data_IF_793155876321
#
_entry.id   IF_793155876321
#
_cell.length_a   1.000
_cell.length_b   1.000
_cell.length_c   1.000
_cell.angle_alpha   90.00
_cell.angle_beta   90.00
_cell.angle_gamma   90.00
#
_symmetry.space_group_name_H-M   'P 1'
#
loop_
_entity.id
_entity.type
_entity.pdbx_description
1 polymer ?
#
# COMPACT_ATOMS: atom_id res chain seq x y z
N UNK A 1 7.51 4.14 -10.84
CA UNK A 1 6.98 5.34 -11.87
C UNK A 1 5.21 5.21 -11.72
N UNK A 2 5.04 3.79 -11.45
CA UNK A 2 3.23 4.04 -11.02
C UNK A 2 3.03 3.53 -9.91
N UNK A 3 3.55 1.99 -9.73
CA UNK A 3 2.74 1.47 -8.66
C UNK A 3 3.54 1.87 -7.00
N UNK A 4 4.98 2.06 -6.96
CA UNK A 4 5.93 2.53 -5.99
C UNK A 4 5.59 3.95 -5.75
N UNK A 5 4.97 4.99 -7.06
CA UNK A 5 4.73 6.67 -7.24
C UNK A 5 3.62 6.57 -6.49
N UNK A 6 3.16 6.26 -5.19
CA UNK A 6 1.94 5.85 -4.33
C UNK A 6 2.67 6.93 -3.10
N UNK A 7 4.06 6.45 -2.47
CA UNK A 7 4.51 6.73 -1.26
C UNK A 7 5.39 8.14 -1.95
N UNK A 8 5.76 8.91 -1.17
CA UNK A 8 7.12 9.77 -1.34
C UNK A 8 8.09 9.45 -0.46
N UNK A 9 9.33 9.60 -0.78
CA UNK A 9 10.89 9.12 -0.58
C UNK A 9 10.62 10.22 0.80
N UNK A 10 10.98 10.24 1.84
CA UNK A 10 10.85 10.45 2.90
C UNK A 10 12.70 11.05 4.25
N UNK A 11 13.11 11.44 4.43
CA UNK A 11 13.82 11.36 4.84
C UNK A 11 13.64 12.33 6.43
N UNK A 12 13.60 11.33 7.61
CA UNK A 12 12.88 12.21 8.88
C UNK A 12 14.18 11.74 9.45
N UNK A 13 14.57 13.10 10.14
CA UNK A 13 15.38 12.71 11.56
C UNK A 13 15.00 13.83 13.03
N UNK A 14 15.43 13.08 14.15
CA UNK A 14 15.34 13.93 15.51
C UNK A 14 15.08 15.20 14.86
N UNK A 15 14.46 15.98 15.04
CA UNK A 15 14.37 17.68 15.73
C UNK A 15 15.46 18.28 16.51
N UNK A 16 15.75 19.39 16.26
CA UNK A 16 16.45 19.90 17.26
C UNK A 16 16.13 20.81 17.45
N UNK A 17 14.74 21.46 17.60
CA UNK A 17 13.75 22.03 17.90
C UNK A 17 13.96 21.48 19.71
N UNK A 18 13.65 22.68 20.51
CA UNK A 18 13.90 23.00 21.97
C UNK A 18 12.53 22.17 22.80
N UNK A 19 12.85 20.70 23.19
CA UNK A 19 11.60 20.41 23.81
C UNK A 19 10.75 21.33 25.27
N UNK A 20 12.27 22.33 25.81
CA UNK A 20 11.86 23.01 26.50
C UNK A 20 10.81 24.10 26.25
N UNK A 21 10.13 24.51 25.10
CA UNK A 21 9.68 25.22 24.41
C UNK A 21 8.07 24.83 24.80
N UNK A 22 7.75 23.03 24.48
CA UNK A 22 6.92 22.22 24.80
C UNK A 22 6.49 22.40 26.34
N UNK A 23 7.23 22.90 27.66
CA UNK A 23 7.24 22.95 28.83
C UNK A 23 7.04 24.33 29.03
N UNK A 24 7.77 25.25 28.59
CA UNK A 24 7.20 26.83 28.73
C UNK A 24 6.06 27.01 28.03
N UNK A 25 5.41 26.61 27.14
CA UNK A 25 4.18 27.12 26.49
C UNK A 25 3.00 26.31 27.62
N UNK A 26 3.38 25.28 27.93
CA UNK A 26 2.45 24.73 28.66
C UNK A 26 2.16 25.12 30.54
N UNK A 27 3.67 25.92 30.91
CA UNK A 27 3.47 26.70 31.60
C UNK A 27 2.39 28.14 31.94
N UNK A 28 2.18 28.24 30.41
CA UNK A 28 1.55 29.52 29.84
C UNK A 28 -0.10 29.05 29.70
N UNK A 29 -0.43 27.93 29.41
CA UNK A 29 -2.16 27.46 29.14
C UNK A 29 -2.48 27.73 30.21
N UNK A 30 -2.28 28.25 31.72
CA UNK A 30 -2.98 27.84 32.90
C UNK A 30 -3.69 29.27 33.06
N UNK A 31 -2.96 30.20 32.18
CA UNK A 31 -3.64 31.86 32.47
C UNK A 31 -4.78 31.86 31.23
N UNK A 32 -5.27 31.11 30.55
CA UNK A 32 -6.24 30.91 29.49
C UNK A 32 -7.27 30.71 30.07
N UNK A 33 -8.51 31.53 29.61
CA UNK A 33 -10.23 30.90 30.18
C UNK A 33 -10.83 30.82 29.21
N UNK A 34 -11.52 29.08 29.51
CA UNK A 34 -12.50 28.96 28.07
C UNK A 34 -13.86 29.59 28.67
N UNK A 35 -14.38 29.85 27.48
CA UNK A 35 -15.99 29.76 27.29
C UNK A 35 -16.27 29.34 26.17
N UNK A 36 -17.50 29.91 25.79
CA UNK A 36 -18.30 29.49 24.81
C UNK A 36 -18.00 30.32 23.54
N UNK A 37 -18.39 29.74 22.27
CA UNK A 37 -17.69 30.09 20.62
C UNK A 37 -18.27 32.04 20.54
N UNK A 38 -19.42 31.82 21.02
CA UNK A 38 -20.42 33.27 20.75
C UNK A 38 -19.46 33.99 22.25
N UNK A 39 -18.97 33.95 23.54
CA UNK A 39 -18.58 34.84 24.38
C UNK A 39 -16.83 35.42 23.90
N UNK A 40 -17.09 36.64 23.51
CA UNK A 40 -16.38 37.48 23.46
C UNK A 40 -15.05 37.91 24.52
N UNK A 41 -16.32 37.45 25.74
CA UNK A 41 -15.04 37.69 27.24
C UNK A 41 -13.82 36.23 27.54
N UNK A 42 -14.17 35.18 26.79
CA UNK A 42 -13.24 34.02 26.59
C UNK A 42 -12.10 34.16 26.06
N UNK A 43 -11.12 33.54 26.40
CA UNK A 43 -9.67 33.56 25.19
C UNK A 43 -9.73 32.44 25.12
N UNK A 44 -10.47 31.43 24.78
CA UNK A 44 -10.60 30.20 23.45
C UNK A 44 -12.05 29.53 23.66
N UNK A 45 -12.41 28.89 22.48
CA UNK A 45 -13.58 27.85 22.62
C UNK A 45 -12.89 26.77 22.08
N UNK A 46 -13.93 25.55 22.46
CA UNK A 46 -13.25 24.21 22.11
C UNK A 46 -14.54 23.50 21.42
N UNK A 47 -14.17 23.12 20.65
CA UNK A 47 -14.96 22.08 19.56
C UNK A 47 -14.94 20.73 20.00
N UNK A 48 -15.64 19.95 21.20
CA UNK A 48 -15.61 18.17 21.42
C UNK A 48 -15.89 17.61 19.91
N UNK A 49 -16.56 18.17 18.82
CA UNK A 49 -16.52 17.33 17.84
C UNK A 49 -15.59 16.64 16.86
N UNK A 50 -14.79 18.16 17.07
CA UNK A 50 -14.08 18.20 15.87
C UNK A 50 -12.25 17.78 16.64
N UNK A 51 -12.41 17.55 18.19
CA UNK A 51 -11.59 17.76 18.73
C UNK A 51 -10.23 19.01 18.72
N UNK A 52 -10.75 20.58 18.12
CA UNK A 52 -10.30 21.30 18.10
C UNK A 52 -10.44 22.49 19.21
N UNK A 53 -9.16 23.45 19.22
CA UNK A 53 -9.47 24.75 19.70
C UNK A 53 -9.29 25.75 19.22
N UNK A 54 -9.92 26.28 19.40
CA UNK A 54 -9.87 27.90 18.51
C UNK A 54 -9.58 29.20 19.96
N UNK A 55 -8.66 29.71 19.05
CA UNK A 55 -8.73 31.27 20.08
C UNK A 55 -9.66 32.13 19.94
N UNK A 56 -9.86 32.83 20.60
CA UNK A 56 -10.51 34.14 20.01
C UNK A 56 -9.93 35.58 20.31
N UNK A 57 -10.05 36.54 19.96
CA UNK A 57 -9.34 38.02 19.64
C UNK A 57 -8.50 38.36 20.67
N UNK A 58 -9.25 38.30 22.28
CA UNK A 58 -8.93 38.47 23.12
C UNK A 58 -7.57 37.32 23.13
N UNK A 59 -8.06 36.24 23.22
CA UNK A 59 -6.98 34.78 23.86
C UNK A 59 -5.94 35.54 22.39
N UNK A 60 -5.79 35.79 21.14
CA UNK A 60 -4.76 36.07 20.49
C UNK A 60 -4.32 37.44 21.44
N UNK A 61 -4.66 38.38 21.64
CA UNK A 61 -3.87 39.49 22.44
C UNK A 61 -3.15 38.76 24.10
N UNK A 62 -3.85 38.02 24.42
CA UNK A 62 -3.06 37.41 25.75
C UNK A 62 -1.99 36.53 25.36
N UNK A 63 -2.42 35.66 24.18
CA UNK A 63 -0.77 34.75 24.01
C UNK A 63 0.37 36.04 23.36
N UNK A 64 -0.13 37.03 22.73
CA UNK A 64 1.03 38.15 22.39
C UNK A 64 1.93 38.67 23.82
N UNK A 65 0.89 38.64 24.61
CA UNK A 65 1.24 39.38 26.03
C UNK A 65 2.07 38.48 27.01
N UNK A 66 1.49 37.18 26.79
CA UNK A 66 2.12 36.15 27.38
C UNK A 66 3.76 35.71 26.89
N UNK A 67 3.70 35.97 25.82
CA UNK A 67 5.07 35.37 24.73
C UNK A 67 6.51 36.40 25.13
N UNK A 68 5.65 38.03 24.98
CA UNK A 68 6.64 38.96 25.23
C UNK A 68 6.89 38.77 26.88
N UNK A 69 6.22 38.56 28.10
CA UNK A 69 6.39 38.51 29.38
C UNK A 69 7.64 37.40 29.54
N UNK A 70 7.31 36.26 28.54
CA UNK A 70 8.58 35.17 28.89
C UNK A 70 9.86 35.15 27.97
N UNK A 71 9.95 36.43 27.55
CA UNK A 71 10.91 36.50 26.02
C UNK A 71 10.91 35.29 24.99
N UNK A 72 10.02 35.15 24.96
CA UNK A 72 9.26 34.02 23.81
C UNK A 72 9.62 34.95 22.13
N UNK A 73 8.79 36.20 21.94
CA UNK A 73 9.18 37.03 21.05
C UNK A 73 9.02 38.34 21.44
N UNK A 74 9.58 38.76 20.38
CA UNK A 74 10.04 40.18 20.29
C UNK A 74 8.86 41.43 20.59
N UNK A 75 9.32 42.51 21.34
CA UNK A 75 8.09 43.23 21.48
C UNK A 75 7.72 44.20 20.33
N UNK A 76 8.46 43.89 18.94
CA UNK A 76 7.55 44.35 17.74
C UNK A 76 7.39 43.63 16.68
N UNK A 77 7.21 42.31 17.39
CA UNK A 77 6.58 41.27 16.45
C UNK A 77 5.28 40.22 16.59
N UNK A 78 4.44 40.58 15.73
CA UNK A 78 3.04 40.23 15.77
C UNK A 78 2.95 38.65 15.67
N UNK A 79 1.70 37.85 16.56
CA UNK A 79 1.52 36.70 16.33
C UNK A 79 1.11 35.84 14.95
N UNK A 80 0.69 36.84 13.96
CA UNK A 80 0.38 36.40 12.88
C UNK A 80 1.51 36.38 11.52
N UNK A 81 2.98 37.31 12.22
CA UNK A 81 4.18 36.97 11.42
C UNK A 81 4.57 35.48 11.16
N UNK A 82 4.98 35.05 9.77
CA UNK A 82 5.21 33.83 9.32
C UNK A 82 6.54 33.34 10.23
N UNK A 83 7.33 33.88 11.14
CA UNK A 83 8.08 33.64 11.50
C UNK A 83 7.62 33.19 13.49
N UNK A 84 6.42 33.34 13.73
CA UNK A 84 5.67 33.13 15.09
C UNK A 84 4.64 32.28 14.67
N UNK A 85 4.15 31.94 13.45
CA UNK A 85 3.32 30.54 13.16
C UNK A 85 3.42 29.23 13.89
N UNK A 86 4.95 29.25 14.45
CA UNK A 86 4.73 27.91 15.25
C UNK A 86 4.80 27.87 16.55
N UNK A 87 4.73 29.19 17.07
CA UNK A 87 4.35 29.76 18.74
C UNK A 87 2.65 29.33 18.97
N UNK A 88 2.32 30.22 17.46
CA UNK A 88 0.65 29.95 18.00
C UNK A 88 0.54 28.40 17.84
N UNK A 89 1.16 27.48 16.38
CA UNK A 89 1.09 26.23 17.06
C UNK A 89 1.61 25.57 18.26
N UNK A 90 2.17 25.75 18.66
CA UNK A 90 2.42 25.18 20.07
C UNK A 90 1.61 25.69 21.60
N UNK A 91 0.93 26.47 21.42
CA UNK A 91 -0.25 27.12 21.83
C UNK A 91 -1.49 26.64 21.77
N UNK A 92 -1.64 26.46 20.69
CA UNK A 92 -3.04 25.86 20.29
C UNK A 92 -2.93 24.32 20.63
N UNK A 93 -2.37 23.59 20.04
CA UNK A 93 -1.79 21.92 20.67
C UNK A 93 -1.87 21.80 21.63
N UNK A 94 -1.09 22.63 22.95
CA UNK A 94 -0.95 22.90 24.41
C UNK A 94 -2.29 23.01 24.97
N UNK A 95 -2.97 23.97 24.23
CA UNK A 95 -4.76 23.82 25.22
C UNK A 95 -5.62 22.35 24.25
N UNK A 96 -5.08 22.85 23.54
CA UNK A 96 -6.16 21.02 23.15
C UNK A 96 -5.49 19.88 24.30
N UNK A 97 -4.04 19.35 24.42
CA UNK A 97 -4.23 18.73 24.95
C UNK A 97 -4.34 18.80 26.56
N UNK A 98 -4.36 19.97 26.83
CA UNK A 98 -5.24 20.21 28.43
C UNK A 98 -6.95 19.91 28.32
N UNK A 99 -7.35 20.45 27.44
CA UNK A 99 -8.41 20.46 27.40
C UNK A 99 -9.25 19.48 27.01
N UNK A 100 -8.93 19.08 25.85
CA UNK A 100 -9.88 17.89 25.20
C UNK A 100 -9.20 16.58 25.21
N UNK A 101 -7.63 16.12 25.52
CA UNK A 101 -7.59 14.89 26.44
C UNK A 101 -7.51 15.03 27.45
N UNK A 102 -7.72 13.99 28.14
CA UNK A 102 -7.95 13.46 29.64
C UNK A 102 -7.41 12.14 30.01
N UNK A 103 -6.75 12.45 31.51
CA UNK A 103 -6.17 11.14 31.68
C UNK A 103 -6.84 10.12 32.16
N UNK A 104 -6.28 8.64 31.89
CA UNK A 104 -7.27 7.88 32.45
C UNK A 104 -8.83 7.76 31.13
N UNK A 105 -8.98 8.19 30.24
CA UNK A 105 -9.82 8.04 29.13
C UNK A 105 -9.38 8.19 27.62
N UNK A 106 -8.76 9.18 27.22
CA UNK A 106 -8.05 8.65 26.29
C UNK A 106 -6.83 8.59 26.04
N UNK A 107 -5.79 8.32 27.65
CA UNK A 107 -4.39 8.36 27.45
C UNK A 107 -4.64 7.21 28.91
N UNK A 108 -3.49 6.88 29.20
CA UNK A 108 -2.86 6.44 30.75
C UNK A 108 -1.21 6.85 30.33
N UNK A 109 -0.71 7.18 31.21
CA UNK A 109 0.32 7.11 31.68
C UNK A 109 1.07 5.92 32.48
N UNK A 110 2.34 5.21 31.43
CA UNK A 110 2.75 3.48 31.96
C UNK A 110 4.00 3.71 31.89
N UNK A 111 4.98 3.23 32.82
CA UNK A 111 6.60 3.45 32.45
C UNK A 111 7.38 4.64 31.80
N UNK A 112 6.53 5.47 32.64
CA UNK A 112 6.78 6.95 31.80
C UNK A 112 6.65 7.51 30.71
N UNK A 113 5.59 7.03 30.15
CA UNK A 113 5.50 6.99 28.35
C UNK A 113 3.59 7.35 28.36
N UNK A 114 3.50 7.62 27.69
CA UNK A 114 1.99 7.74 27.03
C UNK A 114 1.63 6.61 26.44
N UNK A 115 0.43 6.01 26.66
CA UNK A 115 -0.01 5.29 25.80
C UNK A 115 -1.46 5.61 25.78
N UNK A 116 -2.18 5.67 24.49
CA UNK A 116 -3.25 5.68 23.75
C UNK A 116 -4.20 4.83 24.30
N UNK A 117 -5.67 5.14 24.44
CA UNK A 117 -6.37 4.40 25.05
C UNK A 117 -7.50 4.51 23.36
N UNK A 118 -7.93 3.56 22.84
CA UNK A 118 -9.35 3.69 22.14
C UNK A 118 -10.28 3.81 22.74
N UNK A 119 -11.09 5.52 22.22
CA UNK A 119 -12.04 5.78 22.47
C UNK A 119 -13.39 4.58 21.98
N UNK A 120 -13.48 3.48 21.56
CA UNK A 120 -14.59 2.85 20.68
C UNK A 120 -14.40 1.18 21.86
N UNK A 121 -12.99 0.90 21.97
CA UNK A 121 -12.58 -0.46 22.17
C UNK A 121 -12.26 -0.34 23.79
N UNK A 122 -11.62 0.67 24.55
CA UNK A 122 -10.91 1.10 25.53
C UNK A 122 -9.78 0.13 25.55
N UNK A 123 -9.55 -0.10 24.51
CA UNK A 123 -8.03 -0.68 24.58
C UNK A 123 -6.51 -0.17 24.41
N UNK A 124 -5.37 -0.26 25.25
CA UNK A 124 -4.17 0.16 24.73
C UNK A 124 -3.72 0.02 23.94
N UNK A 125 -3.47 1.18 23.14
CA UNK A 125 -2.51 1.09 21.80
C UNK A 125 -0.88 1.33 22.09
N UNK A 126 -0.52 0.89 22.64
CA UNK A 126 0.99 0.72 23.05
C UNK A 126 1.94 0.83 21.31
N UNK A 127 2.95 2.28 20.88
CA UNK A 127 3.66 2.26 20.01
C UNK A 127 2.62 3.15 19.27
N UNK A 128 1.48 3.64 19.45
CA UNK A 128 0.58 4.68 18.63
C UNK A 128 1.27 5.83 18.82
N UNK A 129 1.13 7.37 18.36
CA UNK A 129 1.42 8.57 18.65
C UNK A 129 0.22 9.58 18.21
N UNK A 130 -0.06 10.17 18.62
CA UNK A 130 -0.48 11.27 17.87
C UNK A 130 -0.16 12.24 17.30
N UNK A 131 0.00 12.59 16.13
CA UNK A 131 0.81 13.65 15.00
C UNK A 131 1.06 14.96 15.59
N UNK A 132 1.07 15.97 14.84
CA UNK A 132 0.99 17.27 14.78
C UNK A 132 1.36 18.05 16.07
N UNK A 133 2.83 17.61 16.85
CA UNK A 133 3.28 17.99 18.36
C UNK A 133 1.99 17.37 19.39
N UNK A 134 0.82 16.83 19.03
CA UNK A 134 0.07 16.25 20.36
C UNK A 134 0.70 15.88 21.33
N UNK A 135 1.40 14.58 20.83
CA UNK A 135 1.35 13.63 22.10
C UNK A 135 2.52 14.18 22.82
N UNK A 136 3.39 14.97 22.64
CA UNK A 136 4.61 15.68 23.05
C UNK A 136 4.08 16.87 23.70
N UNK A 137 2.88 17.63 23.45
CA UNK A 137 2.27 18.54 24.20
C UNK A 137 1.37 17.57 25.49
N UNK A 138 0.76 16.23 25.16
CA UNK A 138 0.87 15.69 26.45
C UNK A 138 1.55 15.38 27.31
N UNK A 139 2.82 14.73 26.54
CA UNK A 139 3.79 14.58 27.55
C UNK A 139 4.62 15.82 28.45
N UNK A 140 4.33 16.89 27.54
CA UNK A 140 4.79 17.96 28.96
C UNK A 140 3.87 18.55 29.42
N UNK A 141 2.45 18.22 29.54
CA UNK A 141 1.35 18.30 30.44
C UNK A 141 1.19 17.45 31.88
N UNK A 142 1.99 16.33 31.53
CA UNK A 142 2.13 15.16 32.75
C UNK A 142 3.32 15.05 32.88
N UNK A 143 4.09 16.32 32.42
CA UNK A 143 5.65 16.69 33.13
C UNK A 143 6.48 15.33 32.64
N UNK A 144 5.80 14.48 31.73
CA UNK A 144 7.39 13.56 31.04
C UNK A 144 8.06 13.60 30.89
N UNK A 145 9.38 12.94 30.03
CA UNK A 145 10.48 12.99 29.03
C UNK A 145 9.89 13.27 27.40
N UNK A 146 9.76 14.25 27.60
CA UNK A 146 9.54 14.87 25.95
C UNK A 146 10.54 13.74 25.10
N UNK A 147 10.31 12.89 23.81
CA UNK A 147 10.37 12.94 23.04
C UNK A 147 10.54 13.42 21.74
N UNK A 148 11.62 13.55 21.19
CA UNK A 148 12.55 14.67 20.34
C UNK A 148 11.08 14.43 18.86
N UNK A 149 10.28 15.04 17.93
CA UNK A 149 9.75 14.76 17.00
C UNK A 149 10.66 14.61 15.81
N UNK A 150 10.33 13.61 15.22
CA UNK A 150 11.07 13.03 13.69
C UNK A 150 10.66 14.30 12.91
N UNK A 151 11.10 15.23 12.49
CA UNK A 151 10.86 16.05 10.96
C UNK A 151 11.72 15.58 10.18
N UNK A 152 10.75 15.61 9.21
CA UNK A 152 10.55 15.74 7.66
C UNK A 152 11.78 16.42 6.96
N UNK A 153 13.10 16.23 7.24
CA UNK A 153 14.34 17.61 6.59
C UNK A 153 14.23 17.36 5.01
N UNK A 154 13.86 16.33 4.15
CA UNK A 154 13.97 16.06 3.30
C UNK A 154 12.94 14.84 2.44
N UNK A 155 11.67 15.94 1.37
CA UNK A 155 11.04 14.77 0.55
C UNK A 155 10.73 15.00 -0.71
N UNK A 156 10.83 14.10 -1.76
CA UNK A 156 10.66 13.98 -2.83
C UNK A 156 9.63 12.83 -3.30
N UNK A 157 8.85 13.01 -4.40
CA UNK A 157 7.78 12.16 -4.85
C UNK A 157 9.10 11.59 -5.99
N UNK A 158 8.53 10.26 -6.15
CA UNK A 158 9.09 9.54 -7.68
C UNK A 158 9.12 10.12 -8.78
N UNK A 159 7.74 10.41 -9.14
CA UNK A 159 7.28 11.34 -9.97
C UNK A 159 8.19 12.66 -10.28
N UNK A 160 7.93 13.54 -9.51
CA UNK A 160 9.44 14.53 -9.37
C UNK A 160 10.67 14.17 -9.37
N UNK A 161 11.45 13.25 -8.23
CA UNK A 161 12.93 12.56 -8.62
C UNK A 161 12.92 12.40 -10.46
N UNK A 162 12.07 11.24 -10.91
CA UNK A 162 12.30 11.34 -12.04
C UNK A 162 12.35 12.15 -13.59
N UNK A 163 11.05 13.35 -13.18
CA UNK A 163 10.92 14.51 -14.05
C UNK A 163 12.58 15.47 -14.15
N UNK A 164 13.37 15.36 -13.03
CA UNK A 164 14.56 15.71 -12.97
C UNK A 164 15.30 15.43 -14.09
N UNK A 165 15.07 14.69 -14.78
CA UNK A 165 16.39 14.07 -15.31
C UNK A 165 16.26 14.28 -16.91
N UNK A 166 16.90 15.12 -17.49
CA UNK A 166 17.14 15.50 -18.87
C UNK A 166 16.77 14.60 -19.99
N UNK A 167 16.70 13.26 -20.01
CA UNK A 167 16.14 11.88 -20.66
C UNK A 167 16.16 11.44 -19.65
N UNK A 168 14.78 10.80 -20.13
CA UNK A 168 13.92 9.19 -19.74
C UNK A 168 13.23 8.36 -20.35
N UNK A 169 13.64 7.66 -19.70
CA UNK A 169 12.77 6.49 -21.27
C UNK A 169 12.85 5.15 -20.03
N UNK A 170 12.07 4.34 -20.94
CA UNK A 170 11.25 2.84 -19.77
C UNK A 170 11.38 1.72 -20.60
N UNK A 171 11.33 0.70 -19.93
CA UNK A 171 10.87 -0.64 -20.70
C UNK A 171 10.17 -1.65 -20.02
N UNK A 172 8.78 -2.29 -20.34
CA UNK A 172 8.06 -3.07 -19.28
C UNK A 172 7.25 -3.57 -20.67
N UNK A 173 6.54 -5.14 -20.31
CA UNK A 173 5.84 -5.56 -21.19
C UNK A 173 4.33 -5.04 -20.81
N UNK A 174 3.93 -4.58 -20.13
CA UNK A 174 2.65 -3.91 -19.38
C UNK A 174 2.46 -2.36 -19.36
N UNK A 175 3.46 -1.23 -20.14
CA UNK A 175 2.75 -0.15 -19.83
C UNK A 175 1.55 0.40 -20.62
N UNK A 176 0.90 -0.30 -21.69
CA UNK A 176 0.02 -0.07 -22.99
C UNK A 176 -1.40 0.57 -21.54
N UNK A 177 -1.44 0.07 -20.90
CA UNK A 177 -2.65 0.37 -19.94
C UNK A 177 -2.46 1.60 -19.11
N UNK A 178 -1.48 1.75 -18.87
CA UNK A 178 -1.05 3.58 -18.06
C UNK A 178 -0.47 4.55 -19.02
N UNK A 179 -0.73 4.11 -20.78
CA UNK A 179 -0.31 5.30 -21.77
C UNK A 179 -0.49 6.77 -21.55
N UNK A 180 -1.40 6.57 -20.88
CA UNK A 180 -2.36 8.03 -20.45
C UNK A 180 -2.07 8.71 -19.72
N UNK A 181 -1.57 7.79 -18.50
CA UNK A 181 -0.61 8.29 -17.30
C UNK A 181 0.76 8.84 -17.53
N UNK A 182 1.45 7.66 -18.37
CA UNK A 182 3.05 7.89 -18.70
C UNK A 182 2.65 9.84 -19.07
N UNK A 183 1.89 9.70 -20.00
CA UNK A 183 1.64 10.82 -21.11
C UNK A 183 1.52 12.21 -20.47
N UNK A 184 0.73 12.28 -19.14
CA UNK A 184 -0.07 13.11 -18.17
C UNK A 184 1.13 13.78 -17.57
N UNK A 185 2.07 12.50 -16.73
CA UNK A 185 3.12 12.48 -15.60
C UNK A 185 4.30 13.22 -16.44
N UNK A 186 4.93 11.98 -17.13
CA UNK A 186 5.78 12.30 -17.44
C UNK A 186 6.19 12.71 -19.35
N UNK A 187 5.42 13.12 -19.73
CA UNK A 187 5.22 13.20 -21.30
C UNK A 187 6.07 12.16 -22.01
N UNK A 188 5.71 10.48 -21.43
CA UNK A 188 6.41 9.58 -21.87
C UNK A 188 5.45 9.10 -22.82
N UNK A 189 5.51 8.60 -24.44
CA UNK A 189 4.90 7.83 -24.91
C UNK A 189 4.89 6.43 -24.87
N UNK A 190 3.89 5.86 -24.77
CA UNK A 190 4.23 4.31 -25.06
C UNK A 190 4.05 3.55 -26.40
N UNK A 191 4.82 3.25 -26.74
CA UNK A 191 5.22 2.56 -28.15
C UNK A 191 5.06 0.67 -27.58
N UNK A 192 3.97 0.28 -28.58
CA UNK A 192 4.41 -1.27 -28.25
C UNK A 192 4.87 -2.10 -29.05
N UNK A 193 5.77 -2.90 -28.74
CA UNK A 193 6.79 -3.60 -29.50
C UNK A 193 6.00 -5.05 -30.14
N UNK A 194 6.02 -5.12 -31.43
CA UNK A 194 6.05 -6.81 -31.79
C UNK A 194 6.54 -7.73 -31.27
N UNK A 195 6.03 -8.66 -30.75
CA UNK A 195 6.86 -10.26 -30.32
C UNK A 195 7.32 -10.79 -31.18
N UNK A 196 8.46 -11.01 -31.06
CA UNK A 196 9.48 -11.66 -31.85
C UNK A 196 9.24 -12.76 -32.34
N UNK A 197 7.90 -13.63 -31.76
CA UNK A 197 7.55 -14.71 -32.54
C UNK A 197 5.93 -14.91 -31.97
N UNK A 198 5.05 -15.28 -32.62
CA UNK A 198 3.24 -15.25 -32.66
C UNK A 198 3.06 -15.61 -31.09
N UNK A 199 2.25 -15.16 -30.45
CA UNK A 199 2.04 -15.35 -28.92
C UNK A 199 0.93 -16.24 -29.25
N UNK A 200 0.91 -17.68 -28.82
CA UNK A 200 0.34 -19.19 -29.02
C UNK A 200 -0.37 -19.63 -27.52
N UNK A 201 -0.25 -18.48 -26.10
CA UNK A 201 -0.77 -18.65 -25.16
C UNK A 201 -1.89 -18.76 -24.70
N UNK A 202 -2.68 -19.79 -24.07
CA UNK A 202 -4.11 -20.05 -24.04
C UNK A 202 -4.58 -19.13 -22.95
N UNK A 203 -5.16 -18.33 -22.66
CA UNK A 203 -5.93 -17.50 -21.63
C UNK A 203 -7.31 -17.74 -20.89
N UNK A 204 -7.46 -18.66 -20.08
CA UNK A 204 -8.25 -19.64 -20.03
C UNK A 204 -9.43 -18.23 -18.87
N UNK A 205 -10.67 -18.57 -19.02
CA UNK A 205 -11.83 -17.47 -18.39
C UNK A 205 -11.33 -17.93 -16.66
N UNK A 206 -11.94 -16.67 -16.00
CA UNK A 206 -11.97 -17.06 -14.72
C UNK A 206 -13.01 -17.69 -14.16
N UNK A 207 -12.42 -18.56 -13.15
CA UNK A 207 -13.51 -19.36 -12.37
C UNK A 207 -13.68 -19.13 -10.99
N UNK A 208 -14.67 -19.06 -10.85
CA UNK A 208 -15.11 -18.07 -9.49
C UNK A 208 -16.15 -19.07 -8.34
N UNK A 209 -15.49 -18.93 -7.23
CA UNK A 209 -16.71 -20.08 -6.17
C UNK A 209 -16.66 -19.39 -5.13
N UNK A 210 -17.47 -19.82 -4.18
CA UNK A 210 -18.88 -19.04 -3.16
C UNK A 210 -17.60 -18.79 -2.31
N UNK A 211 -16.96 -20.01 -1.55
CA UNK A 211 -16.06 -19.72 -0.93
C UNK A 211 -14.25 -19.86 -0.64
N UNK A 212 -13.67 -19.63 -0.41
CA UNK A 212 -12.34 -19.46 -0.09
C UNK A 212 -11.58 -21.00 -0.14
N UNK A 213 -12.38 -22.32 0.38
CA UNK A 213 -12.05 -23.50 0.65
C UNK A 213 -12.36 -24.06 -0.97
N UNK A 214 -13.58 -23.98 -1.22
CA UNK A 214 -13.52 -24.24 -2.01
C UNK A 214 -12.71 -24.15 -3.56
N UNK A 215 -11.94 -22.61 -3.62
CA UNK A 215 -11.40 -22.24 -4.65
C UNK A 215 -10.10 -22.90 -4.71
N UNK A 216 -9.63 -23.24 -3.34
CA UNK A 216 -8.40 -23.88 -2.83
C UNK A 216 -8.18 -25.50 -3.47
N UNK A 217 -9.43 -26.11 -2.99
CA UNK A 217 -9.49 -27.43 -3.42
C UNK A 217 -9.57 -27.01 -4.93
N UNK A 218 -10.34 -26.62 -5.51
CA UNK A 218 -10.12 -26.76 -7.17
C UNK A 218 -8.62 -26.22 -7.47
N UNK A 219 -8.18 -25.23 -7.21
CA UNK A 219 -6.78 -24.99 -7.66
C UNK A 219 -5.88 -26.32 -7.01
N UNK A 220 -5.83 -27.05 -6.43
CA UNK A 220 -4.68 -27.80 -6.15
C UNK A 220 -5.17 -29.05 -7.11
N UNK A 221 -7.16 -28.99 -7.33
CA UNK A 221 -7.41 -29.93 -8.35
C UNK A 221 -6.32 -29.90 -9.77
N UNK A 222 -6.14 -28.57 -10.11
CA UNK A 222 -6.10 -28.32 -11.76
C UNK A 222 -4.21 -28.99 -11.29
N UNK A 223 -3.60 -28.44 -10.41
CA UNK A 223 -1.97 -28.18 -9.61
C UNK A 223 -1.77 -29.67 -10.16
N UNK A 224 -2.65 -30.96 -9.39
CA UNK A 224 -2.78 -32.55 -9.63
C UNK A 224 -2.90 -33.30 -10.94
N UNK A 225 -3.68 -32.29 -12.17
CA UNK A 225 -4.19 -32.51 -13.09
C UNK A 225 -2.98 -32.43 -14.11
N UNK A 226 -1.81 -30.84 -13.69
CA UNK A 226 -0.53 -30.49 -14.22
C UNK A 226 0.38 -31.13 -14.36
N UNK A 227 0.65 -32.18 -13.03
CA UNK A 227 1.83 -32.48 -12.58
C UNK A 227 1.51 -34.10 -12.97
N UNK A 228 0.27 -34.78 -13.41
CA UNK A 228 0.14 -35.84 -13.51
C UNK A 228 0.61 -35.68 -15.23
N UNK A 229 -0.06 -34.84 -15.99
CA UNK A 229 1.21 -34.80 -17.48
C UNK A 229 2.27 -34.39 -17.26
N UNK A 230 2.85 -34.12 -16.25
CA UNK A 230 4.54 -33.63 -16.15
C UNK A 230 4.27 -31.91 -16.79
N UNK A 231 3.22 -31.30 -16.31
CA UNK A 231 3.04 -29.74 -17.06
C UNK A 231 3.80 -28.86 -15.48
N UNK A 232 4.73 -28.11 -15.70
CA UNK A 232 5.00 -27.12 -14.78
C UNK A 232 3.82 -26.53 -14.22
N UNK A 233 4.03 -26.16 -13.36
CA UNK A 233 2.89 -24.70 -12.93
C UNK A 233 3.64 -23.59 -11.81
N UNK A 234 3.11 -22.54 -12.32
CA UNK A 234 3.47 -21.04 -11.72
C UNK A 234 2.45 -20.70 -10.90
N UNK A 235 2.27 -20.98 -9.48
CA UNK A 235 1.07 -20.12 -9.03
C UNK A 235 1.17 -19.29 -8.11
N UNK A 236 0.35 -18.04 -8.35
CA UNK A 236 0.29 -16.44 -8.20
C UNK A 236 -0.09 -16.46 -6.45
N UNK A 237 0.53 -15.97 -5.69
CA UNK A 237 -0.41 -15.31 -4.63
C UNK A 237 -0.52 -14.24 -4.17
N UNK A 238 -1.45 -13.72 -3.52
CA UNK A 238 -1.72 -12.13 -3.09
C UNK A 238 -0.76 -12.02 -1.92
N UNK A 239 -0.50 -13.00 -1.26
CA UNK A 239 0.20 -12.71 0.34
C UNK A 239 0.54 -13.96 0.54
N UNK A 240 1.47 -13.67 1.92
CA UNK A 240 2.53 -14.62 1.97
C UNK A 240 1.66 -15.76 2.49
N UNK A 241 0.33 -15.23 3.65
CA UNK A 241 0.20 -16.07 4.33
C UNK A 241 -0.91 -16.99 3.33
N UNK A 242 -1.22 -16.93 2.35
CA UNK A 242 -1.96 -17.23 1.20
C UNK A 242 -1.38 -18.39 0.37
N UNK A 243 0.53 -18.01 0.64
CA UNK A 243 1.12 -18.60 0.03
C UNK A 243 1.54 -19.68 0.93
N UNK A 244 1.82 -20.05 2.40
CA UNK A 244 1.95 -20.53 3.58
C UNK A 244 0.61 -21.74 3.82
N UNK A 245 -0.64 -21.21 3.48
CA UNK A 245 -1.66 -21.59 3.11
C UNK A 245 -1.85 -23.31 2.33
N UNK A 246 -1.67 -22.39 0.89
CA UNK A 246 -1.30 -23.53 -0.15
C UNK A 246 -0.23 -24.42 0.10
N UNK A 247 1.14 -24.14 0.57
CA UNK A 247 2.35 -25.04 0.79
C UNK A 247 1.79 -25.69 1.72
N UNK A 248 0.59 -25.67 2.94
CA UNK A 248 0.59 -26.75 4.10
C UNK A 248 -0.53 -27.87 3.08
N UNK A 249 -1.23 -27.32 2.48
CA UNK A 249 -2.21 -28.13 1.80
C UNK A 249 -1.29 -29.17 0.66
N UNK A 250 -0.31 -28.39 -0.21
CA UNK A 250 0.38 -29.58 -1.26
C UNK A 250 0.68 -30.65 -0.28
N UNK A 251 1.75 -30.13 0.78
CA UNK A 251 2.47 -31.04 1.68
C UNK A 251 1.95 -31.80 2.20
N UNK A 252 0.04 -31.77 2.60
CA UNK A 252 -0.92 -32.96 2.97
C UNK A 252 -1.34 -34.07 1.72
N UNK A 253 -0.93 -33.52 0.29
CA UNK A 253 -1.16 -34.25 -0.85
C UNK A 253 0.27 -34.88 -1.23
N UNK A 254 1.18 -34.94 -0.75
CA UNK A 254 2.65 -34.95 -1.09
C UNK A 254 2.71 -34.73 -2.43
N UNK A 255 2.77 -33.56 -3.00
CA UNK A 255 3.26 -32.73 -3.54
C UNK A 255 4.72 -31.88 -3.65
N UNK A 256 5.25 -32.12 -3.90
CA UNK A 256 6.64 -31.71 -3.70
C UNK A 256 6.68 -30.35 -4.76
N UNK A 257 6.77 -29.31 -4.13
CA UNK A 257 6.48 -27.61 -4.13
C UNK A 257 7.87 -26.69 -3.97
N UNK A 258 8.02 -25.66 -4.49
CA UNK A 258 8.65 -24.31 -3.56
C UNK A 258 8.32 -23.31 -3.34
N UNK A 259 8.48 -22.47 -2.66
CA UNK A 259 7.71 -20.67 -2.15
C UNK A 259 8.82 -19.98 -1.94
N UNK A 260 8.31 -18.77 -2.96
CA UNK A 260 8.97 -17.60 -3.36
C UNK A 260 8.36 -16.78 -2.56
N UNK A 261 8.89 -16.02 -1.27
CA UNK A 261 8.47 -15.34 -0.16
C UNK A 261 8.91 -13.63 -0.43
N UNK A 262 9.77 -13.81 -1.55
CA UNK A 262 10.37 -12.09 -1.45
C UNK A 262 11.56 -11.79 -0.39
N UNK A 263 11.53 -12.45 0.17
CA UNK A 263 12.83 -12.18 1.07
C UNK A 263 14.03 -12.21 0.77
N UNK A 264 15.09 -13.17 -0.12
CA UNK A 264 16.25 -13.77 -0.46
C UNK A 264 16.32 -13.49 -2.17
N UNK A 265 16.61 -12.56 -2.63
CA UNK A 265 17.01 -12.52 -4.36
C UNK A 265 17.81 -13.84 -4.91
N UNK A 266 18.96 -14.02 -4.69
CA UNK A 266 19.99 -14.84 -4.97
C UNK A 266 18.95 -16.56 -5.35
N UNK A 267 18.26 -17.08 -3.95
CA UNK A 267 17.98 -18.07 -3.70
C UNK A 267 16.78 -18.18 -5.21
N UNK A 268 16.14 -17.21 -4.50
CA UNK A 268 14.65 -17.11 -5.30
C UNK A 268 14.72 -17.01 -6.72
N UNK A 269 15.67 -16.85 -7.86
CA UNK A 269 16.34 -16.49 -8.81
C UNK A 269 16.32 -18.40 -9.14
N UNK A 270 17.43 -19.05 -8.63
CA UNK A 270 17.47 -20.19 -8.54
C UNK A 270 16.02 -21.05 -8.82
N UNK A 271 15.39 -21.07 -8.28
CA UNK A 271 14.49 -22.15 -7.96
C UNK A 271 13.45 -20.91 -9.26
N UNK A 272 13.37 -20.18 -9.66
CA UNK A 272 12.61 -19.57 -10.70
C UNK A 272 13.17 -19.97 -11.84
N UNK A 273 14.67 -20.07 -12.11
CA UNK A 273 15.15 -20.68 -13.27
C UNK A 273 14.71 -22.18 -13.86
N UNK A 274 14.65 -22.62 -12.14
CA UNK A 274 14.23 -24.59 -12.57
C UNK A 274 12.26 -24.46 -12.32
N UNK A 275 11.51 -23.42 -12.37
CA UNK A 275 10.41 -23.60 -12.19
C UNK A 275 10.13 -24.33 -13.73
N UNK A 276 10.33 -24.21 -14.57
CA UNK A 276 10.03 -24.92 -15.64
C UNK A 276 10.08 -25.94 -16.11
N UNK A 277 10.97 -26.85 -15.30
CA UNK A 277 11.26 -28.28 -15.24
C UNK A 277 9.98 -29.46 -15.14
N UNK A 278 10.08 -30.56 -16.10
CA UNK A 278 8.83 -31.23 -15.78
C UNK A 278 8.39 -31.52 -14.83
N UNK A 279 6.98 -31.57 -14.21
CA UNK A 279 6.02 -31.47 -12.94
C UNK A 279 6.42 -30.71 -12.15
N UNK A 280 7.22 -29.73 -12.32
CA UNK A 280 7.50 -29.13 -10.99
C UNK A 280 6.70 -27.89 -10.56
N UNK A 281 6.48 -27.46 -9.32
CA UNK A 281 5.15 -26.68 -8.74
C UNK A 281 5.54 -25.47 -8.09
N UNK A 282 5.83 -24.24 -8.45
CA UNK A 282 6.25 -23.17 -7.71
C UNK A 282 5.20 -22.29 -7.71
N UNK A 283 5.58 -21.58 -5.91
CA UNK A 283 4.33 -20.72 -5.21
C UNK A 283 4.94 -19.39 -5.25
N UNK A 284 4.71 -18.71 -6.10
CA UNK A 284 5.01 -17.17 -5.88
C UNK A 284 4.31 -16.14 -5.40
N UNK A 285 4.80 -15.80 -4.11
CA UNK A 285 3.85 -14.26 -3.49
C UNK A 285 4.15 -13.13 -4.58
N UNK A 286 3.23 -12.21 -4.89
CA UNK A 286 2.96 -11.29 -5.47
C UNK A 286 4.33 -11.03 -6.88
N UNK A 287 5.38 -10.26 -6.28
CA UNK A 287 6.58 -9.92 -7.09
C UNK A 287 7.81 -11.00 -7.19
N UNK A 288 7.48 -11.57 -6.06
CA UNK A 288 8.62 -12.83 -5.92
C UNK A 288 9.11 -13.62 -7.83
N UNK A 289 10.44 -13.88 -7.63
CA UNK A 289 10.86 -13.82 -8.80
C UNK A 289 10.94 -13.22 -9.99
N UNK A 290 10.89 -11.62 -9.96
CA UNK A 290 10.80 -10.63 -10.82
C UNK A 290 11.95 -10.17 -11.51
N UNK A 291 12.60 -10.55 -13.02
CA UNK A 291 13.80 -10.45 -13.09
C UNK A 291 13.89 -11.66 -13.73
N UNK A 292 13.32 -12.73 -13.45
CA UNK A 292 14.01 -14.15 -14.32
C UNK A 292 13.33 -14.35 -14.83
N UNK A 293 13.73 -15.03 -16.17
CA UNK A 293 12.94 -15.60 -16.93
C UNK A 293 12.79 -17.62 -16.99
N UNK A 294 11.54 -17.74 -17.04
CA UNK A 294 11.38 -19.17 -17.01
C UNK A 294 11.49 -20.03 -18.11
N UNK A 295 12.35 -20.61 -18.43
CA UNK A 295 12.73 -21.40 -19.57
C UNK A 295 12.08 -22.56 -19.40
N UNK A 296 11.11 -22.94 -20.51
CA UNK A 296 10.21 -24.62 -20.60
C UNK A 296 11.85 -25.53 -20.20
N UNK A 297 11.82 -26.23 -19.70
CA UNK A 297 12.47 -27.30 -19.17
C UNK A 297 14.13 -27.19 -18.32
N UNK A 298 13.74 -26.24 -17.17
CA UNK A 298 14.64 -25.69 -16.19
C UNK A 298 14.94 -25.09 -16.66
N UNK A 299 16.65 -24.27 -16.14
CA UNK A 299 17.64 -24.22 -16.82
C UNK A 299 18.36 -23.77 -17.83
N UNK A 300 18.50 -23.12 -18.22
CA UNK A 300 19.06 -23.64 -20.12
C UNK A 300 20.65 -23.91 -19.90
N UNK A 301 21.20 -24.87 -20.38
CA UNK A 301 22.41 -25.44 -19.69
C UNK A 301 22.57 -25.92 -21.88
N UNK A 302 21.83 -26.31 -22.21
CA UNK A 302 22.21 -26.42 -24.16
C UNK A 302 22.23 -27.99 -23.98
N UNK A 303 22.41 -28.86 -22.80
CA UNK A 303 22.39 -30.01 -22.69
C UNK A 303 21.37 -31.18 -23.67
N UNK A 304 21.62 -31.89 -23.36
CA UNK A 304 20.65 -33.16 -24.30
C UNK A 304 19.51 -33.42 -23.20
N UNK A 305 19.86 -33.05 -21.86
CA UNK A 305 18.68 -33.69 -20.72
C UNK A 305 17.65 -32.06 -20.72
N UNK A 306 18.15 -31.04 -20.82
CA UNK A 306 17.50 -30.00 -21.06
C UNK A 306 16.59 -30.22 -22.33
N UNK A 307 16.96 -30.23 -23.45
CA UNK A 307 16.47 -30.94 -24.60
C UNK A 307 14.94 -31.56 -24.37
N UNK A 308 15.51 -32.98 -23.93
CA UNK A 308 14.52 -33.49 -23.65
C UNK A 308 13.18 -32.93 -22.90
N UNK A 309 13.48 -32.51 -21.96
CA UNK A 309 13.03 -32.20 -20.60
C UNK A 309 11.81 -30.79 -21.46
N UNK A 310 12.21 -30.06 -22.20
CA UNK A 310 11.58 -28.78 -23.18
C UNK A 310 10.64 -29.16 -23.91
N UNK A 311 11.04 -30.54 -24.39
CA UNK A 311 10.51 -31.30 -25.57
C UNK A 311 9.46 -32.07 -24.74
N UNK A 312 9.33 -32.58 -23.70
CA UNK A 312 7.86 -32.99 -22.44
C UNK A 312 6.96 -31.65 -21.90
N UNK A 313 7.96 -30.86 -21.55
CA UNK A 313 7.12 -30.18 -21.22
C UNK A 313 6.43 -28.98 -22.24
N UNK A 314 6.63 -28.83 -23.60
CA UNK A 314 6.14 -28.00 -24.65
C UNK A 314 5.11 -29.30 -24.93
N UNK A 315 4.98 -30.58 -25.33
CA UNK A 315 3.76 -31.60 -25.66
C UNK A 315 3.02 -31.62 -24.12
N UNK A 316 3.07 -31.50 -22.93
CA UNK A 316 2.18 -31.31 -21.57
C UNK A 316 1.10 -29.88 -21.97
N UNK A 317 1.75 -28.94 -22.82
CA UNK A 317 1.13 -28.02 -22.98
C UNK A 317 1.83 -26.03 -22.57
N UNK A 318 3.42 -26.46 -22.15
CA UNK A 318 3.85 -25.60 -21.34
C UNK A 318 3.76 -25.17 -20.07
N UNK A 319 4.29 -23.82 -19.99
CA UNK A 319 3.91 -23.54 -18.40
C UNK A 319 2.46 -23.20 -18.14
N UNK A 320 1.98 -23.56 -16.98
CA UNK A 320 0.71 -23.58 -16.55
C UNK A 320 1.07 -22.37 -15.50
N UNK A 321 0.08 -20.92 -15.54
CA UNK A 321 -0.25 -20.07 -14.92
C UNK A 321 -1.07 -20.30 -14.15
N UNK A 322 -1.50 -20.36 -12.58
CA UNK A 322 -2.13 -20.12 -11.91
C UNK A 322 -2.67 -18.70 -11.11
N UNK A 323 -3.60 -17.76 -11.18
CA UNK A 323 -3.87 -16.66 -10.00
C UNK A 323 -4.51 -16.96 -9.05
N UNK A 324 -4.15 -17.26 -7.86
CA UNK A 324 -5.19 -17.34 -6.55
C UNK A 324 -5.70 -16.54 -6.33
N UNK A 325 -6.20 -14.96 -6.49
CA UNK A 325 -6.54 -14.09 -6.14
C UNK A 325 -6.59 -13.02 -7.45
N UNK A 326 -7.51 -12.23 -7.59
CA UNK A 326 -7.06 -10.86 -8.61
C UNK A 326 -6.07 -9.63 -8.55
N UNK A 327 -5.35 -9.06 -8.65
CA UNK A 327 -4.44 -8.16 -8.03
C UNK A 327 -5.50 -6.58 -8.01
N UNK A 328 -5.10 -5.38 -7.39
CA UNK A 328 -6.35 -4.42 -7.58
C UNK A 328 -5.54 -3.67 -9.16
N UNK A 329 -4.43 -4.12 -9.51
CA UNK A 329 -4.58 -3.75 -10.83
C UNK A 329 -4.50 -4.91 -11.76
N UNK A 330 -5.18 -4.44 -12.92
CA UNK A 330 -5.15 -5.69 -14.29
C UNK A 330 -3.50 -5.79 -14.85
N UNK A 331 -3.13 -5.00 -14.87
CA UNK A 331 -1.62 -5.11 -14.94
C UNK A 331 -0.66 -6.23 -14.38
N UNK A 332 -1.04 -6.13 -13.20
CA UNK A 332 -0.09 -6.97 -12.19
C UNK A 332 -0.44 -8.53 -12.97
N UNK A 333 -2.07 -8.64 -12.72
CA UNK A 333 -2.13 -9.76 -12.70
C UNK A 333 -1.67 -9.89 -14.46
N UNK A 334 -1.76 -9.77 -15.18
CA UNK A 334 -1.04 -9.43 -16.88
C UNK A 334 0.62 -9.94 -16.47
N UNK A 335 1.03 -9.31 -15.80
CA UNK A 335 2.51 -9.72 -15.40
C UNK A 335 2.45 -11.28 -15.11
N UNK A 336 1.43 -11.60 -13.98
CA UNK A 336 1.90 -12.81 -13.91
C UNK A 336 1.09 -13.93 -14.81
N UNK A 337 0.24 -13.90 -15.92
CA UNK A 337 0.17 -14.36 -17.02
C UNK A 337 1.31 -14.24 -17.92
N UNK A 338 2.23 -13.06 -18.29
CA UNK A 338 3.24 -13.19 -18.94
C UNK A 338 4.42 -14.10 -18.74
N UNK A 339 4.29 -14.75 -17.74
CA UNK A 339 5.37 -15.25 -17.26
C UNK A 339 5.27 -16.84 -18.04
N UNK A 340 4.23 -17.06 -18.75
CA UNK A 340 3.84 -18.28 -19.38
C UNK A 340 3.81 -17.78 -21.17
N UNK A 341 4.32 -18.38 -22.10
CA UNK A 341 4.20 -18.47 -23.23
C UNK A 341 5.04 -17.62 -24.21
N UNK A 342 6.34 -17.77 -23.15
CA UNK A 342 7.42 -16.69 -23.96
C UNK A 342 7.78 -17.18 -24.80
N UNK A 343 8.90 -16.15 -26.01
CA UNK A 343 9.23 -16.80 -27.26
C UNK A 343 8.28 -17.66 -28.30
N UNK A 344 6.70 -17.50 -28.03
CA UNK A 344 5.89 -18.13 -28.79
C UNK A 344 6.18 -19.57 -28.10
N UNK A 345 6.14 -19.66 -27.26
CA UNK A 345 6.60 -21.39 -26.47
C UNK A 345 4.77 -21.32 -26.29
N UNK A 346 4.15 -22.72 -26.10
CA UNK A 346 3.54 -22.92 -25.58
C UNK A 346 2.87 -22.77 -24.02
N UNK A 347 1.27 -22.58 -23.52
CA UNK A 347 1.27 -22.38 -22.29
C UNK A 347 0.03 -22.05 -21.86
N UNK A 348 -0.44 -21.96 -20.49
CA UNK A 348 -1.91 -21.16 -20.28
C UNK A 348 -1.60 -20.44 -19.36
N UNK A 349 -2.61 -19.79 -19.03
CA UNK A 349 -2.97 -18.84 -18.24
C UNK A 349 -4.79 -19.04 -17.40
N UNK A 350 -4.88 -19.09 -15.80
CA UNK A 350 -5.93 -18.83 -15.20
C UNK A 350 -6.08 -18.58 -13.97
N UNK A 351 -7.06 -18.00 -13.38
CA UNK A 351 -7.49 -17.04 -12.43
C UNK A 351 -8.61 -17.83 -11.74
N UNK A 352 -8.37 -18.26 -10.25
CA UNK A 352 -9.47 -19.22 -9.45
C UNK A 352 -9.72 -17.94 -8.79
N UNK A 353 -10.95 -17.73 -8.32
CA UNK A 353 -11.73 -16.28 -7.61
C UNK A 353 -12.22 -17.13 -6.48
N UNK A 354 -12.77 -16.35 -5.28
CA UNK A 354 -14.00 -16.06 -4.18
C UNK A 354 -14.30 -15.17 -4.28
N UNK A 355 -15.77 -15.68 -3.68
CA UNK A 355 -16.75 -13.87 -3.18
C UNK A 355 -16.17 -13.32 -2.11
N UNK A 356 -15.31 -14.33 -1.21
CA UNK A 356 -14.49 -13.74 -0.04
C UNK A 356 -13.05 -13.27 -0.39
N UNK A 357 -12.77 -12.91 -1.07
CA UNK A 357 -11.52 -12.86 -1.65
C UNK A 357 -11.61 -11.16 -1.85
N UNK A 358 -10.01 -10.17 -1.39
CA UNK A 358 -10.37 -9.19 -0.65
C UNK A 358 -11.07 -7.98 -1.69
N UNK A 359 -10.60 -8.19 -2.92
CA UNK A 359 -11.04 -7.40 -4.30
C UNK A 359 -12.74 -7.85 -3.94
N UNK A 360 -13.18 -8.78 -4.43
CA UNK A 360 -14.32 -9.09 -4.66
C UNK A 360 -15.05 -8.41 -3.01
N UNK A 361 -14.36 -8.50 -1.93
CA UNK A 361 -15.58 -7.75 -0.82
C UNK A 361 -15.27 -6.39 -0.82
N UNK A 362 -14.50 -5.92 -1.31
CA UNK A 362 -14.81 -4.18 -1.49
C UNK A 362 -15.84 -3.76 -2.73
N UNK A 363 -16.10 -4.59 -3.66
CA UNK A 363 -16.87 -4.11 -4.67
C UNK A 363 -17.95 -5.12 -4.91
N UNK A 364 -18.23 -6.46 -4.69
CA UNK A 364 -19.08 -7.41 -4.54
C UNK A 364 -20.16 -6.59 -3.57
N UNK A 365 -21.05 -5.59 -3.83
CA UNK A 365 -22.08 -5.30 -3.05
C UNK A 365 -23.22 -6.71 -2.25
N UNK A 366 -23.69 -6.47 -1.36
CA UNK A 366 -24.74 -7.77 -0.62
C UNK A 366 -25.60 -7.82 -1.82
N UNK A 367 -26.08 -6.93 -2.46
CA UNK A 367 -26.61 -7.32 -3.86
C UNK A 367 -26.21 -8.17 -4.79
N UNK A 368 -25.11 -8.19 -5.29
CA UNK A 368 -24.34 -9.04 -5.95
C UNK A 368 -24.14 -10.52 -5.95
N UNK A 369 -23.98 -10.24 -4.35
CA UNK A 369 -23.60 -11.91 -3.47
C UNK A 369 -24.82 -12.28 -3.35
N UNK A 370 -26.12 -11.61 -2.55
CA UNK A 370 -26.88 -12.18 -3.00
C UNK A 370 -27.94 -12.64 -3.99
N UNK A 371 -27.72 -12.14 -5.47
CA UNK A 371 -27.96 -12.20 -6.53
C UNK A 371 -27.52 -13.86 -6.90
N UNK A 372 -26.01 -14.10 -6.64
CA UNK A 372 -25.46 -14.80 -7.10
C UNK A 372 -25.32 -16.12 -6.44
N UNK A 373 -26.27 -15.90 -4.68
CA UNK A 373 -26.32 -16.84 -3.75
C UNK A 373 -27.96 -17.06 -4.38
N UNK A 374 -28.70 -16.26 -5.26
CA UNK A 374 -30.52 -16.88 -5.53
C UNK A 374 -30.12 -17.56 -7.07
N UNK A 375 -29.16 -17.67 -7.80
CA UNK A 375 -29.26 -17.57 -8.86
C UNK A 375 -28.63 -19.67 -8.92
N UNK A 376 -28.48 -19.74 -7.89
CA UNK A 376 -28.49 -21.10 -7.44
C UNK A 376 -27.42 -22.06 -7.16
N UNK A 377 -26.09 -21.22 -7.24
CA UNK A 377 -25.01 -21.78 -7.15
C UNK A 377 -24.75 -23.00 -6.25
N UNK A 378 -24.54 -24.26 -6.15
CA UNK A 378 -24.60 -25.20 -5.46
C UNK A 378 -22.73 -25.36 -4.84
N UNK A 379 -23.09 -25.85 -3.77
CA UNK A 379 -21.43 -26.25 -3.41
C UNK A 379 -20.65 -27.27 -4.56
N UNK A 380 -19.45 -26.60 -4.50
CA UNK A 380 -18.45 -27.34 -5.61
C UNK A 380 -18.89 -27.01 -7.07
N UNK A 381 -19.90 -25.65 -7.40
CA UNK A 381 -20.37 -25.55 -8.91
C UNK A 381 -19.56 -23.88 -8.91
N UNK A 382 -18.10 -24.18 -10.17
CA UNK A 382 -17.91 -22.70 -10.72
C UNK A 382 -18.53 -21.90 -11.75
N UNK A 383 -18.29 -20.91 -11.29
CA UNK A 383 -19.03 -19.86 -12.27
C UNK A 383 -17.95 -19.83 -13.63
N UNK A 384 -18.25 -19.92 -14.69
CA UNK A 384 -17.51 -19.49 -15.95
C UNK A 384 -18.62 -19.02 -16.61
N UNK A 385 -18.85 -17.63 -16.11
CA UNK A 385 -19.28 -17.33 -17.54
C UNK A 385 -18.64 -15.31 -17.78
N UNK A 386 -18.48 -14.89 -18.78
CA UNK A 386 -18.13 -13.69 -19.55
C UNK A 386 -18.84 -12.66 -18.83
N UNK A 387 -20.00 -11.97 -18.60
CA UNK A 387 -20.20 -11.07 -17.46
C UNK A 387 -19.74 -10.93 -16.46
N UNK A 388 -19.40 -12.07 -16.36
CA UNK A 388 -18.72 -11.61 -14.25
C UNK A 388 -17.32 -11.77 -14.61
N UNK A 389 -16.67 -11.99 -15.77
CA UNK A 389 -15.45 -11.59 -15.77
C UNK A 389 -15.18 -9.83 -16.09
N UNK A 390 -16.45 -9.46 -17.33
CA UNK A 390 -16.62 -8.07 -17.61
C UNK A 390 -16.74 -7.42 -16.22
N UNK A 391 -17.10 -7.65 -14.92
CA UNK A 391 -17.78 -7.31 -13.82
C UNK A 391 -16.59 -7.35 -12.72
N UNK A 392 -16.05 -7.79 -13.13
CA UNK A 392 -14.26 -8.01 -12.29
C UNK A 392 -13.63 -6.90 -12.89
N UNK A 393 -13.67 -6.96 -14.53
CA UNK A 393 -12.59 -6.14 -15.20
C UNK A 393 -12.97 -4.86 -15.05
N UNK A 394 -14.57 -4.62 -14.61
CA UNK A 394 -14.69 -2.44 -14.32
C UNK A 394 -14.64 -2.73 -12.90
N UNK A 395 -14.17 -3.72 -11.84
CA UNK A 395 -13.82 -3.35 -10.31
C UNK A 395 -12.97 -2.86 -10.48
N UNK A 396 -11.66 -3.99 -11.20
CA UNK A 396 -10.29 -3.51 -10.89
C UNK A 396 -9.62 -1.82 -11.76
N UNK A 397 -10.88 -1.67 -12.68
CA UNK A 397 -10.66 -0.52 -13.43
C UNK A 397 -10.97 1.18 -12.46
N UNK A 398 -12.34 0.72 -11.51
CA UNK A 398 -12.28 1.60 -10.57
C UNK A 398 -11.36 1.62 -9.71
N UNK A 399 -10.22 0.96 -9.29
CA UNK A 399 -9.57 0.76 -8.36
C UNK A 399 -8.79 1.74 -8.62
N UNK A 400 -8.19 1.17 -9.95
CA UNK A 400 -6.97 1.69 -10.84
C UNK A 400 -7.02 3.13 -10.83
N UNK A 401 -8.58 3.76 -11.48
CA UNK A 401 -9.46 5.18 -11.27
C UNK A 401 -9.03 5.87 -10.02
N UNK A 402 -9.24 5.07 -9.07
CA UNK A 402 -9.01 6.07 -7.64
C UNK A 402 -7.66 5.70 -7.44
N UNK A 403 -6.78 4.85 -7.04
CA UNK A 403 -5.26 4.57 -7.10
C UNK A 403 -4.86 5.94 -8.22
N UNK A 404 -5.13 6.28 -9.31
CA UNK A 404 -5.01 7.46 -10.02
C UNK A 404 -4.47 8.92 -9.63
N UNK A 405 -6.25 8.76 -9.01
CA UNK A 405 -6.59 10.31 -8.58
C UNK A 405 -5.70 10.61 -6.57
N UNK A 406 -6.03 9.84 -6.55
CA UNK A 406 -4.90 9.74 -5.61
C UNK A 406 -3.25 9.76 -5.71
N UNK A 407 -2.78 9.59 -6.19
CA UNK A 407 -1.34 9.63 -6.58
C UNK A 407 -1.20 11.28 -7.70
N UNK A 408 -1.94 11.61 -8.58
CA UNK A 408 -2.94 12.67 -8.62
C UNK A 408 -2.39 13.76 -8.16
N UNK A 409 -3.28 13.60 -6.93
CA UNK A 409 -3.17 14.86 -5.79
C UNK A 409 -1.94 14.68 -5.10
N UNK A 410 -0.96 13.84 -4.57
CA UNK A 410 -0.27 13.60 -4.77
C UNK A 410 1.15 14.16 -5.01
N UNK A 411 1.07 14.19 -6.39
CA UNK A 411 2.14 14.90 -7.70
C UNK A 411 1.41 16.59 -7.17
N UNK A 412 0.36 16.38 -7.34
CA UNK A 412 -0.26 18.22 -7.23
C UNK A 412 0.51 19.13 -6.04
N UNK A 413 0.05 18.13 -4.56
CA UNK A 413 0.77 18.79 -3.90
C UNK A 413 2.63 19.05 -3.34
N UNK A 414 3.01 18.06 -3.74
CA UNK A 414 4.53 17.83 -3.91
C UNK A 414 5.12 19.33 -5.56
N UNK A 415 4.57 19.23 -6.31
CA UNK A 415 4.44 20.75 -7.31
C UNK A 415 4.60 21.74 -6.48
N UNK A 416 3.85 21.57 -5.84
CA UNK A 416 3.70 23.43 -5.07
C UNK A 416 4.78 23.58 -3.95
N UNK A 417 4.77 22.07 -3.25
CA UNK A 417 6.40 21.89 -2.22
C UNK A 417 7.66 22.50 -2.79
N UNK A 418 7.67 21.62 -4.00
CA UNK A 418 8.82 21.74 -4.99
C UNK A 418 9.27 23.26 -5.52
N UNK A 419 8.11 23.82 -6.58
CA UNK A 419 8.66 24.90 -6.75
C UNK A 419 9.36 25.92 -6.21
N UNK A 420 9.39 26.18 -4.46
CA UNK A 420 10.21 26.80 -3.74
C UNK A 420 11.31 26.22 -3.65
N UNK A 421 11.66 24.93 -3.65
CA UNK A 421 12.85 24.41 -3.96
C UNK A 421 13.76 24.40 -5.21
N UNK A 422 12.75 24.44 -6.30
CA UNK A 422 14.02 24.95 -7.26
C UNK A 422 14.72 26.33 -7.39
N UNK A 423 13.84 27.51 -6.47
CA UNK A 423 14.67 28.96 -6.08
C UNK A 423 15.69 28.31 -5.10
N UNK A 424 15.77 27.38 -4.38
CA UNK A 424 16.97 27.14 -3.58
C UNK A 424 18.25 26.20 -4.38
N UNK A 425 18.16 25.91 -5.43
CA UNK A 425 18.62 25.34 -6.06
C UNK A 425 19.39 26.19 -7.51
#
# INVERSE_FOLDING_TARGET
MIDEARTPLIISGSSNETTDLYYKVEKLVNNYQEGAEEDERSDFYVDEKVKQVYLTEKGHLLSEKLLLNNNLMNNNESLYDPKNINLLHFITTALRARFLYQKNVDYIVENSSIVIIDEFTGRKMPGRRWGDGLHQAIEAKEKLKIEKENKTYANITFQNFFRMYEKISGMTGTADTEAEEFKAIYNLEVISIPTHKNMIREDHGDMIYLTKQEKYDAIVSDIKECNKKNQPVLVGTSSIDSSEYLSKILKKINVEHEVLNAKLHEKESLIIENAGLPGAVTIATNMAGRGTDIALGGKYDESETWKDNNQIVKKAGGLHVIGTERHESRRIDNQLRGRSGRQGDPGSSRFYLSLEDNLMRIFASEKVSSLMQKFGMKENEAIEHPWVTKAISNAQKKVETHNFDIRKHLIEYDDVMNDPKKIYI
#
